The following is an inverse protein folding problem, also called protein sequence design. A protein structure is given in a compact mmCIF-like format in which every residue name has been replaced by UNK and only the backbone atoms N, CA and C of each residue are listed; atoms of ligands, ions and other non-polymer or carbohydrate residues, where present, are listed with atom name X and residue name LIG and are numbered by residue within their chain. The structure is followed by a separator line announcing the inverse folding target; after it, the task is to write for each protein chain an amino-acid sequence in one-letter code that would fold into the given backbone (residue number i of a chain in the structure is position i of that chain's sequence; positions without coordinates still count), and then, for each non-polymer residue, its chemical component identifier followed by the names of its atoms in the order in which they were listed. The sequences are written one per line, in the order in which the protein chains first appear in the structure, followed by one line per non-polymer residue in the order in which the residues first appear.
data_IF_381941237986
#
_entry.id   IF_381941237986
#
_cell.length_a   1.000
_cell.length_b   1.000
_cell.length_c   1.000
_cell.angle_alpha   90.00
_cell.angle_beta   90.00
_cell.angle_gamma   90.00
#
_symmetry.space_group_name_H-M   'P 1'
#
loop_
_entity.id
_entity.type
_entity.pdbx_description
1 polymer ?
#
# COMPACT_ATOMS: atom_id res chain seq x y z
N UNK A 1 -23.06 4.38 2.41
CA UNK A 1 -21.55 5.02 1.74
C UNK A 1 -20.29 3.59 2.15
N UNK A 2 -20.23 2.95 0.55
CA UNK A 2 -19.08 1.83 0.83
C UNK A 2 -17.98 2.59 1.35
N UNK A 3 -17.55 1.63 2.47
CA UNK A 3 -15.71 2.10 2.54
C UNK A 3 -14.89 1.79 1.68
N UNK A 4 -13.43 2.85 1.76
CA UNK A 4 -12.62 2.32 0.80
C UNK A 4 -11.00 1.70 1.74
N UNK A 5 -10.59 1.31 0.96
CA UNK A 5 -9.38 0.59 1.51
C UNK A 5 -8.51 0.70 0.28
N UNK A 6 -7.27 1.43 0.37
CA UNK A 6 -6.35 1.09 -0.02
C UNK A 6 -5.14 0.24 0.05
N UNK A 7 -4.56 -0.61 -0.57
CA UNK A 7 -3.17 -1.18 -0.54
C UNK A 7 -2.12 -1.01 -0.95
N UNK A 8 -0.76 -0.75 -0.18
CA UNK A 8 0.67 0.27 -0.83
C UNK A 8 1.43 -1.44 -1.13
N UNK A 9 1.70 -1.36 -2.10
CA UNK A 9 2.82 -2.51 -2.22
C UNK A 9 4.37 -2.25 -2.42
N UNK A 10 5.28 -2.87 -2.08
CA UNK A 10 6.60 -3.20 -3.35
C UNK A 10 7.14 -3.60 -4.29
N UNK A 11 5.59 -4.58 -4.96
CA UNK A 11 5.91 -5.14 -6.17
C UNK A 11 4.14 -5.46 -6.16
N UNK A 12 3.83 -5.45 -7.40
CA UNK A 12 2.71 -5.78 -8.27
C UNK A 12 1.98 -7.58 -7.83
N UNK A 13 3.06 -8.24 -6.99
CA UNK A 13 2.61 -10.06 -7.06
C UNK A 13 1.31 -10.21 -6.39
N UNK A 14 1.71 -9.06 -5.24
CA UNK A 14 0.46 -9.31 -4.11
C UNK A 14 -0.70 -8.81 -4.61
N UNK A 15 -1.06 -8.20 -5.37
CA UNK A 15 -2.54 -7.44 -5.77
C UNK A 15 -3.25 -8.86 -5.97
N UNK A 16 -3.40 -9.67 -6.90
CA UNK A 16 -4.48 -10.79 -6.98
C UNK A 16 -4.68 -11.16 -5.72
N UNK A 17 -4.03 -11.56 -5.14
CA UNK A 17 -4.09 -12.25 -3.87
C UNK A 17 -4.74 -11.42 -2.79
N UNK A 18 -4.57 -10.07 -2.65
CA UNK A 18 -5.28 -8.78 -1.61
C UNK A 18 -6.55 -8.60 -2.35
N UNK A 19 -6.87 -8.89 -3.91
CA UNK A 19 -7.83 -8.16 -4.43
C UNK A 19 -9.12 -9.02 -4.07
N UNK A 20 -8.38 -10.73 -4.10
CA UNK A 20 -9.39 -11.69 -3.97
C UNK A 20 -9.60 -11.86 -2.85
N UNK A 21 -8.78 -11.46 -1.00
CA UNK A 21 -8.88 -11.38 0.06
C UNK A 21 -9.91 -10.57 0.09
N UNK A 22 -9.64 -9.41 -0.70
CA UNK A 22 -10.78 -7.86 -0.10
C UNK A 22 -12.26 -8.18 -0.56
N UNK A 23 -12.67 -9.49 -1.69
CA UNK A 23 -13.75 -9.57 -2.36
C UNK A 23 -14.59 -10.69 -1.12
N UNK A 24 -13.65 -11.24 -0.57
CA UNK A 24 -14.25 -12.36 0.41
C UNK A 24 -14.15 -11.86 1.64
N UNK A 25 -13.48 -11.62 2.05
CA UNK A 25 -13.48 -10.97 3.55
C UNK A 25 -14.26 -9.33 3.56
N UNK A 26 -14.19 -8.90 2.54
CA UNK A 26 -15.01 -7.56 2.55
C UNK A 26 -15.29 -6.94 1.44
N UNK A 27 -16.48 -7.86 1.36
CA UNK A 27 -17.13 -8.00 -0.11
C UNK A 27 -17.78 -6.47 -0.16
N UNK A 28 -18.40 -5.66 1.09
CA UNK A 28 -19.15 -4.10 1.10
C UNK A 28 -18.16 -3.05 0.80
N UNK A 29 -16.80 -3.20 0.49
CA UNK A 29 -15.47 -2.15 0.83
C UNK A 29 -14.64 -2.26 -0.13
N UNK A 30 -14.62 -0.67 -1.08
CA UNK A 30 -14.26 -0.99 -2.05
C UNK A 30 -12.44 -1.14 -2.29
N UNK A 31 -11.82 -1.44 -2.98
CA UNK A 31 -10.89 -1.48 -2.78
C UNK A 31 -9.90 -0.96 -4.35
N UNK A 32 -8.61 -0.02 -4.19
CA UNK A 32 -7.19 -0.24 -4.68
C UNK A 32 -6.03 -0.39 -4.30
N UNK A 33 -5.46 -0.22 -5.18
CA UNK A 33 -3.78 -0.57 -4.91
C UNK A 33 -3.19 0.43 -5.73
N UNK A 34 -1.72 0.76 -4.79
CA UNK A 34 -0.80 1.43 -5.39
C UNK A 34 0.22 0.84 -4.80
N UNK A 35 1.54 0.80 -5.83
CA UNK A 35 2.73 -0.06 -5.75
C UNK A 35 3.65 1.04 -6.34
N UNK A 36 5.22 0.93 -5.28
CA UNK A 36 5.82 1.61 -5.84
C UNK A 36 6.97 0.72 -5.47
N UNK A 37 7.91 -0.59 -6.95
CA UNK A 37 9.32 -1.07 -6.18
C UNK A 37 10.33 0.15 -5.98
N UNK A 38 10.18 1.13 -6.23
CA UNK A 38 11.92 1.78 -5.30
C UNK A 38 12.13 1.65 -4.15
N UNK A 39 10.75 1.91 -2.90
CA UNK A 39 11.22 1.90 -1.94
C UNK A 39 11.54 0.61 -1.36
N UNK A 40 11.35 -0.88 -1.35
CA UNK A 40 11.94 -1.99 -1.21
C UNK A 40 13.57 -1.93 -1.72
N UNK A 41 13.71 -1.73 -3.30
CA UNK A 41 14.83 -1.36 -3.50
C UNK A 41 15.84 -0.11 -2.86
N UNK A 42 15.51 1.12 -2.27
CA UNK A 42 15.84 1.92 -1.41
C UNK A 42 16.84 1.50 -0.64
N UNK A 43 15.37 0.59 0.18
CA UNK A 43 15.65 0.06 1.74
C UNK A 43 16.79 -1.12 1.94
N UNK A 44 16.36 -2.00 0.53
CA UNK A 44 17.58 -2.97 0.69
C UNK A 44 19.11 -2.60 0.16
N UNK A 45 19.40 -1.24 -0.62
CA UNK A 45 20.53 -0.66 -0.76
C UNK A 45 20.84 0.02 0.44
N UNK A 46 20.36 0.47 0.97
CA UNK A 46 20.40 1.14 2.33
C UNK A 46 20.73 0.45 3.19
N UNK A 47 20.18 -1.41 3.57
CA UNK A 47 20.31 -1.94 4.21
C UNK A 47 19.61 -1.22 5.65
N UNK A 48 18.63 -0.38 5.40
CA UNK A 48 17.97 0.19 6.47
C UNK A 48 16.61 0.92 5.94
N UNK A 49 15.84 0.93 6.32
CA UNK A 49 14.70 2.02 6.25
C UNK A 49 15.44 3.49 6.33
N UNK A 50 15.47 4.04 5.26
CA UNK A 50 16.27 6.03 5.48
C UNK A 50 14.58 6.89 5.52
N UNK A 51 15.25 7.77 6.25
CA UNK A 51 14.00 8.71 6.46
C UNK A 51 13.22 9.46 5.00
N UNK A 52 13.92 9.09 3.68
CA UNK A 52 14.35 9.61 2.59
C UNK A 52 12.89 8.56 1.93
N UNK A 53 13.09 7.33 2.07
CA UNK A 53 11.78 6.32 2.18
C UNK A 53 11.05 6.02 2.89
N UNK A 54 10.87 6.47 3.99
CA UNK A 54 9.71 6.91 5.57
C UNK A 54 8.85 7.93 4.67
N UNK A 55 9.75 8.76 4.02
CA UNK A 55 8.89 10.04 3.67
C UNK A 55 7.77 10.15 2.34
N UNK A 56 8.31 8.76 2.29
CA UNK A 56 7.75 8.47 0.44
C UNK A 56 6.71 7.40 0.72
N UNK A 57 6.84 6.93 1.61
CA UNK A 57 5.76 6.11 2.20
C UNK A 57 4.86 7.10 2.81
N UNK A 58 5.15 8.03 3.40
CA UNK A 58 3.90 8.96 4.06
C UNK A 58 3.12 10.21 2.96
N UNK A 59 3.85 9.95 1.99
CA UNK A 59 3.69 10.51 0.61
C UNK A 59 2.41 10.26 -0.11
N UNK A 60 2.65 8.45 -0.11
CA UNK A 60 1.81 7.37 -0.81
C UNK A 60 0.27 7.26 0.49
N UNK A 61 0.82 7.70 1.18
CA UNK A 61 -0.51 7.14 2.65
C UNK A 61 -1.22 8.34 2.39
N UNK A 62 -0.39 9.52 2.36
CA UNK A 62 -1.66 10.88 2.08
C UNK A 62 -2.34 10.71 0.77
N UNK A 63 -1.32 10.32 -0.75
CA UNK A 63 -2.40 10.13 -1.41
C UNK A 63 -3.57 8.91 -1.54
N UNK A 64 -2.93 8.07 -1.11
CA UNK A 64 -4.10 7.30 -0.84
C UNK A 64 -5.34 7.94 0.06
N UNK A 65 -5.02 8.59 0.88
CA UNK A 65 -6.29 9.31 1.95
C UNK A 65 -7.06 10.30 0.44
N UNK A 66 -6.25 11.37 -0.31
CA UNK A 66 -6.54 12.05 -0.90
C UNK A 66 -7.23 11.66 -2.30
N UNK A 67 -7.25 10.10 -2.21
CA UNK A 67 -7.92 9.44 -3.19
C UNK A 67 -9.33 9.05 -2.89
N UNK A 68 -9.69 8.95 -1.66
CA UNK A 68 -10.61 8.57 -1.16
C UNK A 68 -10.81 7.85 -0.41
N UNK A 69 -9.70 6.59 0.18
CA UNK A 69 -9.58 5.61 1.03
C UNK A 69 -9.68 6.41 2.23
N UNK A 70 -10.35 5.38 3.10
CA UNK A 70 -10.62 5.97 4.44
C UNK A 70 -9.94 4.73 5.34
N UNK A 71 -9.54 3.46 4.87
CA UNK A 71 -8.24 3.37 5.18
C UNK A 71 -7.25 2.80 4.36
N UNK A 72 -5.70 2.42 5.22
CA UNK A 72 -4.84 2.31 4.33
C UNK A 72 -3.96 1.24 4.74
N UNK A 73 -4.00 0.37 4.15
CA UNK A 73 -3.11 -0.88 4.34
C UNK A 73 -1.39 -1.30 3.63
N UNK A 74 -0.65 -1.28 4.82
CA UNK A 74 0.96 -1.11 4.15
C UNK A 74 1.08 -3.11 3.86
N UNK A 75 1.41 -3.84 3.08
CA UNK A 75 1.56 -5.31 2.37
C UNK A 75 2.56 -5.92 2.74
N UNK A 76 3.76 -4.73 2.94
CA UNK A 76 5.34 -5.01 2.79
C UNK A 76 5.98 -5.25 4.54
N UNK A 77 6.72 -6.05 5.03
CA UNK A 77 7.13 -5.90 6.40
C UNK A 77 8.52 -5.06 6.35
N UNK A 78 8.79 -4.89 5.36
CA UNK A 78 10.15 -3.94 5.42
C UNK A 78 10.20 -2.59 4.88
N UNK A 79 8.97 -2.13 4.68
CA UNK A 79 8.52 -0.88 4.75
C UNK A 79 7.27 0.13 5.94
#
# INVERSE_FOLDING_TARGET
MAHTIAYIHTSHVLIPLFTGLSKQELPEVESFHMVDESLIKNTIRSQSLTKTTTRRVLAMVQSAHDGGADAVMVTCSSI
#
